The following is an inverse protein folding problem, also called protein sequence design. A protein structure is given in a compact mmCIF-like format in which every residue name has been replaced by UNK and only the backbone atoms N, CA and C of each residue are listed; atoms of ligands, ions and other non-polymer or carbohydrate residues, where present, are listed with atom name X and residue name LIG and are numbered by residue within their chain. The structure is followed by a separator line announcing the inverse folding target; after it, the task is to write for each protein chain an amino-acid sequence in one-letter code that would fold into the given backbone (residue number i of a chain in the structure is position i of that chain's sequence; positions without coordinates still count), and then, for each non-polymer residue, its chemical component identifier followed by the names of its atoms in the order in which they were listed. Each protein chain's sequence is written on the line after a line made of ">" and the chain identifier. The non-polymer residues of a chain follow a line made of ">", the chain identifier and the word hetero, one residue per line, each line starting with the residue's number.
data_IF_825982738700
#
_entry.id   IF_825982738700
#
_cell.length_a   1.000
_cell.length_b   1.000
_cell.length_c   1.000
_cell.angle_alpha   90.00
_cell.angle_beta   90.00
_cell.angle_gamma   90.00
#
_symmetry.space_group_name_H-M   'P 1'
#
loop_
_entity.id
_entity.type
_entity.pdbx_description
1 polymer ?
#
# COMPACT_ATOMS: atom_id res chain seq x y z
N UNK A 1 43.97 -88.96 10.42
CA UNK A 1 43.73 -88.94 9.31
C UNK A 1 42.57 -89.45 9.17
N UNK A 2 41.54 -88.22 7.87
CA UNK A 2 40.03 -88.73 7.35
C UNK A 2 38.79 -88.47 8.31
N UNK A 3 38.26 -87.17 7.56
CA UNK A 3 36.71 -87.17 6.96
C UNK A 3 35.78 -86.90 8.11
N UNK A 4 35.42 -85.37 8.09
CA UNK A 4 33.80 -84.98 7.41
C UNK A 4 32.65 -84.95 8.45
N UNK A 5 31.99 -84.00 8.93
CA UNK A 5 30.25 -84.06 8.54
C UNK A 5 30.19 -83.12 10.13
N UNK A 6 29.45 -81.72 10.09
CA UNK A 6 28.71 -81.45 8.90
C UNK A 6 28.28 -79.85 8.91
N UNK A 7 28.20 -79.34 7.92
CA UNK A 7 27.74 -77.63 8.28
C UNK A 7 26.22 -77.67 8.57
N UNK A 8 26.14 -75.93 9.41
CA UNK A 8 24.52 -75.74 9.60
C UNK A 8 24.86 -74.42 10.05
N UNK A 9 23.93 -74.09 8.90
CA UNK A 9 23.97 -72.52 8.36
C UNK A 9 24.14 -71.37 8.30
N UNK A 10 25.34 -70.42 8.32
CA UNK A 10 25.13 -69.21 8.65
C UNK A 10 23.76 -68.69 7.36
N UNK A 11 22.70 -68.10 8.02
CA UNK A 11 21.70 -67.24 6.97
C UNK A 11 22.35 -66.01 7.03
N UNK A 12 22.79 -65.78 5.64
CA UNK A 12 23.39 -64.42 4.69
C UNK A 12 21.85 -63.41 4.68
N UNK A 13 21.54 -62.34 6.02
CA UNK A 13 21.34 -61.61 5.92
C UNK A 13 21.86 -60.85 4.51
N UNK A 14 20.63 -60.81 3.65
CA UNK A 14 21.23 -59.54 2.52
C UNK A 14 20.04 -57.83 3.26
N UNK A 15 20.94 -57.21 3.88
CA UNK A 15 20.63 -55.76 4.40
C UNK A 15 20.24 -55.41 3.26
N UNK A 16 19.33 -55.03 2.12
CA UNK A 16 18.72 -53.84 1.14
C UNK A 16 18.83 -53.06 1.87
N UNK A 17 19.91 -52.48 1.79
CA UNK A 17 19.91 -50.61 1.25
C UNK A 17 19.14 -49.96 0.92
N UNK A 18 17.86 -49.73 0.70
CA UNK A 18 17.16 -48.04 0.32
C UNK A 18 18.04 -46.94 0.38
N UNK A 19 18.69 -47.04 -0.48
CA UNK A 19 18.57 -45.39 -0.66
C UNK A 19 17.78 -44.43 -1.07
N UNK A 20 17.70 -43.49 -0.17
CA UNK A 20 16.39 -43.07 -0.52
C UNK A 20 17.27 -41.88 -0.67
N UNK A 21 17.32 -41.38 -2.14
CA UNK A 21 18.22 -40.11 -2.64
C UNK A 21 16.49 -39.04 -2.47
N UNK A 22 16.80 -38.51 -1.10
CA UNK A 22 16.53 -38.08 -1.01
C UNK A 22 17.07 -36.41 -2.12
N UNK A 23 16.28 -36.32 -3.48
CA UNK A 23 16.31 -35.47 -4.80
C UNK A 23 15.85 -34.26 -3.57
N UNK A 24 16.44 -33.05 -2.72
CA UNK A 24 15.82 -32.03 -2.66
C UNK A 24 15.79 -31.18 -3.87
N UNK A 25 14.41 -31.08 -4.52
CA UNK A 25 14.55 -30.12 -5.06
C UNK A 25 14.43 -29.25 -4.96
N UNK A 26 15.34 -27.97 -5.60
CA UNK A 26 15.40 -26.39 -5.22
C UNK A 26 13.93 -26.01 -5.04
N UNK A 27 13.56 -25.38 -4.25
CA UNK A 27 13.24 -24.73 -3.64
C UNK A 27 12.90 -23.74 -3.96
N UNK A 28 12.20 -23.24 -5.36
CA UNK A 28 12.21 -22.04 -6.20
C UNK A 28 11.12 -21.62 -4.77
N UNK A 29 11.95 -21.12 -3.91
CA UNK A 29 11.76 -19.80 -3.41
C UNK A 29 11.72 -18.55 -4.41
N UNK A 30 10.85 -18.59 -4.89
CA UNK A 30 10.60 -16.98 -5.62
C UNK A 30 10.57 -16.14 -3.91
N UNK A 31 11.66 -15.26 -4.56
CA UNK A 31 11.96 -13.96 -3.50
C UNK A 31 11.33 -13.06 -4.26
N UNK A 32 9.92 -13.22 -3.65
CA UNK A 32 8.95 -12.08 -4.11
C UNK A 32 9.93 -10.87 -3.32
N UNK A 33 10.77 -10.01 -3.86
CA UNK A 33 10.92 -8.92 -2.85
C UNK A 33 9.87 -8.28 -3.14
N UNK A 34 9.21 -7.80 -1.86
CA UNK A 34 8.18 -6.43 -2.29
C UNK A 34 8.72 -5.21 -3.21
N UNK A 35 8.54 -5.39 -4.04
CA UNK A 35 8.91 -4.56 -5.15
C UNK A 35 7.93 -3.20 -4.48
N UNK A 36 8.93 -2.49 -4.25
CA UNK A 36 8.27 -0.93 -3.88
C UNK A 36 8.01 0.32 -4.99
N UNK A 37 7.19 0.39 -5.17
CA UNK A 37 7.20 1.54 -6.54
C UNK A 37 7.14 2.75 -6.20
N UNK A 38 7.35 3.55 -4.88
CA UNK A 38 8.06 4.67 -4.55
C UNK A 38 7.23 5.30 -4.46
N UNK A 39 7.23 6.78 -3.85
CA UNK A 39 5.85 7.61 -4.01
C UNK A 39 6.29 8.37 -5.23
N UNK A 40 4.56 8.57 -5.86
CA UNK A 40 4.51 9.31 -7.06
C UNK A 40 3.51 10.57 -6.72
N UNK A 41 3.72 11.65 -7.43
CA UNK A 41 2.75 12.68 -7.47
C UNK A 41 2.18 12.36 -7.82
N UNK A 42 0.54 13.07 -7.91
CA UNK A 42 -0.74 13.31 -8.71
C UNK A 42 0.00 14.41 -10.04
N UNK A 43 -0.22 14.22 -11.39
CA UNK A 43 -0.77 15.25 -12.21
C UNK A 43 -2.33 15.47 -13.05
N UNK A 44 -2.68 15.06 -12.49
CA UNK A 44 -4.29 15.32 -12.87
C UNK A 44 -5.51 15.72 -11.43
N UNK A 45 -6.18 16.44 -11.31
CA UNK A 45 -7.11 16.27 -10.05
C UNK A 45 -8.26 15.74 -10.68
N UNK A 46 -9.30 14.97 -9.63
CA UNK A 46 -10.36 14.15 -10.24
C UNK A 46 -11.69 14.71 -8.93
N UNK A 47 -13.01 14.81 -9.94
CA UNK A 47 -13.96 15.11 -9.21
C UNK A 47 -14.42 14.16 -7.47
N UNK A 48 -14.04 14.65 -6.51
CA UNK A 48 -14.72 16.47 -6.21
C UNK A 48 -13.53 17.20 -6.18
N UNK A 49 -13.50 18.34 -6.36
CA UNK A 49 -12.80 19.58 -6.78
C UNK A 49 -13.48 20.24 -6.22
N UNK A 50 -13.17 20.61 -4.76
CA UNK A 50 -13.93 21.40 -3.47
C UNK A 50 -13.04 22.46 -3.79
N UNK A 51 -11.95 22.79 -3.35
CA UNK A 51 -10.71 23.18 -2.74
C UNK A 51 -10.09 24.50 -3.87
N UNK A 52 -9.21 25.12 -3.27
CA UNK A 52 -8.97 26.82 -4.34
C UNK A 52 -7.13 25.82 -4.37
N UNK A 53 -6.98 26.32 -6.24
CA UNK A 53 -5.84 25.74 -6.38
C UNK A 53 -5.40 24.75 -6.34
N UNK A 54 -6.12 23.67 -6.81
CA UNK A 54 -6.26 22.21 -6.73
C UNK A 54 -4.94 21.49 -7.55
N UNK A 55 -4.13 22.00 -8.47
CA UNK A 55 -3.31 21.47 -8.99
C UNK A 55 -1.60 22.24 -8.49
N UNK A 56 -1.62 22.95 -7.29
CA UNK A 56 -0.71 23.03 -6.41
C UNK A 56 -0.26 21.80 -5.46
N UNK A 57 -1.27 21.68 -5.36
CA UNK A 57 -1.34 20.10 -4.68
C UNK A 57 -0.03 18.95 -5.16
N UNK A 58 0.10 19.01 -6.35
CA UNK A 58 0.87 18.20 -7.51
C UNK A 58 2.56 18.63 -6.48
N UNK A 59 2.93 19.37 -6.36
CA UNK A 59 4.41 20.06 -5.53
C UNK A 59 4.63 20.11 -4.47
N UNK A 60 5.44 19.95 -3.76
CA UNK A 60 5.69 20.34 -2.59
C UNK A 60 7.14 21.51 -2.63
N UNK A 61 6.54 22.59 -3.03
CA UNK A 61 6.94 23.81 -3.77
C UNK A 61 6.57 25.32 -2.62
N UNK A 62 6.14 25.76 -1.31
CA UNK A 62 5.54 26.02 -0.73
C UNK A 62 4.44 26.67 -1.56
N UNK A 63 3.73 26.23 -2.48
CA UNK A 63 2.38 26.41 -2.72
C UNK A 63 1.40 25.78 -2.36
N UNK A 64 0.29 26.50 -2.19
CA UNK A 64 -0.78 25.75 -1.43
C UNK A 64 -1.75 25.43 -2.21
N UNK A 65 -2.37 24.46 -2.32
CA UNK A 65 -4.34 24.09 -2.26
C UNK A 65 -4.73 24.55 -0.93
N UNK A 66 -5.97 25.28 -0.85
CA UNK A 66 -6.66 25.77 0.35
C UNK A 66 -7.85 25.54 -0.15
N UNK A 67 -8.38 25.24 1.38
CA UNK A 67 -10.00 25.63 1.99
C UNK A 67 -10.20 26.28 2.66
N UNK A 68 -11.51 27.11 2.70
CA UNK A 68 -12.62 27.52 4.11
C UNK A 68 -13.54 26.86 4.63
N UNK A 69 -13.53 25.32 3.72
CA UNK A 69 -15.16 25.13 3.57
C UNK A 69 -15.15 23.82 4.82
N UNK A 70 -15.58 23.46 5.56
CA UNK A 70 -15.66 21.82 6.36
C UNK A 70 -16.23 20.98 5.74
N UNK A 71 -15.65 19.99 5.47
CA UNK A 71 -15.98 18.50 4.95
C UNK A 71 -15.79 19.08 3.15
N UNK A 72 -15.29 19.95 3.20
CA UNK A 72 -14.73 19.85 1.45
C UNK A 72 -13.74 18.63 0.87
N UNK A 73 -14.00 18.48 -0.33
CA UNK A 73 -13.80 16.89 -0.67
C UNK A 73 -12.17 17.55 -2.22
N UNK A 74 -11.48 16.93 -2.19
CA UNK A 74 -10.16 16.98 -3.22
C UNK A 74 -9.66 15.71 -3.45
N UNK A 75 -9.56 15.46 -5.32
CA UNK A 75 -9.57 14.49 -5.87
C UNK A 75 -8.42 14.76 -6.02
N UNK A 76 -7.35 13.36 -6.28
CA UNK A 76 -5.68 13.91 -6.91
C UNK A 76 -5.73 12.39 -7.69
N UNK A 77 -5.19 12.33 -9.33
CA UNK A 77 -5.45 11.06 -9.95
C UNK A 77 -4.05 11.23 -10.73
N UNK A 78 -4.15 10.41 -11.52
CA UNK A 78 -2.86 9.98 -12.52
C UNK A 78 -1.56 10.24 -11.96
N UNK A 79 -1.27 9.10 -10.93
CA UNK A 79 -0.31 8.87 -10.52
C UNK A 79 1.20 8.26 -11.49
N UNK A 80 0.62 7.59 -12.55
CA UNK A 80 1.75 6.97 -13.32
C UNK A 80 2.43 5.66 -13.03
N UNK A 81 1.39 4.88 -12.24
CA UNK A 81 2.40 3.89 -11.31
C UNK A 81 2.30 2.31 -12.42
N UNK A 82 3.37 2.07 -12.83
CA UNK A 82 3.79 0.56 -13.51
C UNK A 82 3.35 -0.29 -12.80
N UNK A 83 1.94 -0.82 -11.90
CA UNK A 83 2.06 -2.12 -11.85
C UNK A 83 2.23 -3.27 -12.62
N UNK A 84 3.39 -3.95 -12.07
CA UNK A 84 2.79 -5.26 -13.07
C UNK A 84 1.59 -6.20 -13.37
N UNK A 85 1.06 -6.44 -13.90
CA UNK A 85 -0.14 -7.77 -14.27
C UNK A 85 -0.23 -9.03 -13.15
N UNK A 86 -1.06 -9.00 -12.73
CA UNK A 86 -1.04 -10.46 -11.56
C UNK A 86 0.16 -9.81 -10.05
N UNK A 87 0.94 -8.51 -10.00
CA UNK A 87 1.26 -8.51 -8.68
C UNK A 87 0.38 -8.50 -7.72
N UNK A 88 0.69 -9.22 -6.28
CA UNK A 88 0.21 -8.89 -4.83
C UNK A 88 0.31 -7.77 -4.50
N UNK A 89 -0.56 -7.30 -4.17
CA UNK A 89 -0.47 -5.32 -3.39
C UNK A 89 -0.76 -6.01 -1.69
N UNK A 90 0.30 -5.56 -1.20
CA UNK A 90 0.58 -5.67 0.30
C UNK A 90 0.21 -4.77 1.38
N UNK A 91 0.30 -3.26 0.83
CA UNK A 91 -0.38 -2.40 1.25
C UNK A 91 -0.08 -1.04 0.39
N UNK A 92 -0.59 0.31 0.78
CA UNK A 92 -0.77 1.54 0.40
C UNK A 92 -0.37 2.45 0.67
N UNK A 93 0.68 3.65 0.75
CA UNK A 93 0.99 4.25 1.18
C UNK A 93 0.70 6.18 0.64
N UNK A 94 0.01 6.84 1.40
CA UNK A 94 0.06 7.92 1.02
C UNK A 94 0.58 9.29 1.58
N UNK A 95 1.21 10.20 1.17
CA UNK A 95 2.13 11.14 1.81
C UNK A 95 1.33 12.17 1.19
N UNK A 96 0.87 13.54 2.46
CA UNK A 96 0.55 14.34 2.51
C UNK A 96 1.59 15.29 3.02
N UNK A 97 1.55 16.80 2.49
CA UNK A 97 2.50 17.85 3.40
C UNK A 97 1.35 18.92 3.39
N UNK A 98 1.05 19.46 4.70
CA UNK A 98 -0.04 19.90 5.11
C UNK A 98 0.19 20.62 6.51
N UNK A 99 -0.61 21.87 6.59
CA UNK A 99 -0.71 22.02 7.82
C UNK A 99 -2.37 23.09 8.16
N UNK A 100 -2.55 23.33 8.90
CA UNK A 100 -4.03 24.32 8.88
C UNK A 100 -3.82 25.60 9.82
N UNK A 101 -4.10 26.54 9.19
CA UNK A 101 -3.75 27.60 9.78
C UNK A 101 -5.29 28.30 11.12
N UNK A 102 -5.90 27.10 11.43
CA UNK A 102 -6.86 27.54 11.99
C UNK A 102 -6.73 27.07 13.58
N UNK A 103 -6.76 27.37 14.55
CA UNK A 103 -6.21 27.51 15.88
C UNK A 103 -7.04 26.27 16.52
N UNK A 104 -8.44 26.24 15.90
CA UNK A 104 -9.41 25.10 16.87
C UNK A 104 -9.36 23.39 15.91
N UNK A 105 -7.77 23.72 15.70
CA UNK A 105 -7.51 21.89 15.01
C UNK A 105 -8.28 21.32 14.04
N UNK A 106 -7.48 21.16 12.60
CA UNK A 106 -8.09 20.40 11.47
C UNK A 106 -7.36 19.11 11.21
N UNK A 107 -8.03 17.90 10.68
CA UNK A 107 -7.47 17.12 10.33
C UNK A 107 -8.07 16.45 8.62
N UNK A 108 -7.27 15.80 8.22
CA UNK A 108 -7.08 15.62 6.73
C UNK A 108 -7.94 13.90 6.70
N UNK A 109 -8.65 13.36 6.56
CA UNK A 109 -9.13 12.22 5.94
C UNK A 109 -9.07 11.78 4.57
N UNK A 110 -7.82 11.13 4.40
CA UNK A 110 -7.85 10.21 3.28
C UNK A 110 -8.51 8.93 3.25
N UNK A 111 -9.49 8.77 1.87
CA UNK A 111 -9.93 7.79 1.48
C UNK A 111 -9.17 7.16 -0.30
N UNK A 112 -9.30 6.36 -0.37
CA UNK A 112 -8.98 5.75 -2.07
C UNK A 112 -9.70 5.25 -2.79
N UNK A 113 -9.82 5.42 -4.05
CA UNK A 113 -10.70 5.04 -5.31
C UNK A 113 -9.95 3.86 -6.15
N UNK A 114 -10.26 3.02 -6.62
CA UNK A 114 -10.17 2.03 -7.72
C UNK A 114 -11.06 2.22 -8.81
N UNK A 115 -11.86 2.84 -9.33
CA UNK A 115 -12.45 3.09 -9.97
C UNK A 115 -13.07 4.46 -10.46
N UNK A 116 -12.33 5.01 -9.54
CA UNK A 116 -12.45 7.04 -9.93
C UNK A 116 -14.19 7.29 -9.10
N UNK A 117 -14.74 6.34 -8.22
CA UNK A 117 -16.26 6.93 -8.24
C UNK A 117 -16.39 5.91 -6.32
N UNK A 118 -15.60 4.92 -6.56
CA UNK A 118 -15.85 4.12 -5.42
C UNK A 118 -15.02 4.51 -4.56
N UNK A 119 -15.27 4.57 -3.21
CA UNK A 119 -14.22 4.75 -2.13
C UNK A 119 -13.78 3.65 -1.28
N UNK A 120 -12.67 3.47 -0.95
CA UNK A 120 -12.25 2.55 0.29
C UNK A 120 -13.17 2.67 1.61
N UNK A 121 -13.57 1.75 2.45
CA UNK A 121 -14.52 1.61 3.57
C UNK A 121 -14.00 2.33 4.69
N UNK A 122 -12.55 1.58 4.91
CA UNK A 122 -11.85 2.77 6.18
C UNK A 122 -10.74 4.17 5.26
N UNK A 123 -10.73 5.00 6.26
CA UNK A 123 -10.02 6.25 5.73
C UNK A 123 -8.96 6.46 6.85
N UNK A 124 -7.94 7.24 6.71
CA UNK A 124 -6.60 7.26 7.73
C UNK A 124 -7.14 8.97 7.75
N UNK A 125 -6.68 9.90 8.95
CA UNK A 125 -7.00 10.58 9.48
C UNK A 125 -5.20 11.46 9.52
N UNK A 126 -5.48 12.14 9.33
CA UNK A 126 -3.46 13.32 9.30
C UNK A 126 -3.97 14.27 10.45
N UNK A 127 -4.14 14.52 11.76
CA UNK A 127 -4.42 16.25 12.29
C UNK A 127 -2.93 17.03 12.09
N UNK A 128 -3.51 17.88 11.62
CA UNK A 128 -2.83 19.34 11.10
C UNK A 128 -2.56 20.15 12.51
N UNK A 129 -1.16 21.10 12.46
CA UNK A 129 -0.66 21.73 12.95
C UNK A 129 -0.75 23.02 12.18
N UNK A 130 -0.14 24.28 13.11
CA UNK A 130 -0.24 25.63 11.96
C UNK A 130 1.33 25.58 11.89
N UNK A 131 1.86 23.94 11.74
CA UNK A 131 3.25 24.22 10.96
C UNK A 131 3.21 23.12 9.79
N UNK A 132 3.85 23.21 8.66
CA UNK A 132 3.82 22.49 7.53
C UNK A 132 4.36 21.30 8.06
N UNK A 133 3.82 19.84 8.01
CA UNK A 133 4.50 18.94 8.03
C UNK A 133 3.88 17.54 7.03
N UNK A 134 5.22 16.57 7.16
CA UNK A 134 4.68 15.45 6.50
C UNK A 134 3.99 14.66 6.66
N UNK A 135 2.81 14.41 6.66
CA UNK A 135 1.77 13.06 7.21
C UNK A 135 2.43 11.67 5.73
N UNK A 136 2.71 10.37 6.64
CA UNK A 136 2.27 9.23 5.82
C UNK A 136 1.23 8.40 6.50
N UNK A 137 0.43 8.51 5.85
CA UNK A 137 -0.59 7.32 6.15
C UNK A 137 -0.43 6.08 5.07
N UNK A 138 -1.17 5.00 6.47
CA UNK A 138 -1.30 4.04 5.43
C UNK A 138 0.27 3.26 5.85
N UNK A 139 0.98 2.23 4.92
CA UNK A 139 1.92 1.88 4.82
C UNK A 139 2.18 0.53 4.07
N UNK A 140 3.10 -0.61 4.21
CA UNK A 140 3.98 -1.35 3.43
C UNK A 140 2.66 -2.86 3.49
N UNK A 141 1.90 -2.83 4.65
CA UNK A 141 0.99 -3.59 4.87
C UNK A 141 -0.14 -3.43 5.18
N UNK A 142 -0.13 -1.98 4.96
CA UNK A 142 -1.90 -1.50 4.64
C UNK A 142 -3.09 -1.58 3.45
N UNK A 143 -3.95 -2.07 3.69
CA UNK A 143 -4.28 -2.78 2.61
C UNK A 143 -5.77 -1.70 2.03
N UNK A 144 -5.92 -0.62 3.19
CA UNK A 144 -7.10 0.39 3.08
C UNK A 144 -8.61 -0.63 3.20
N UNK A 145 -8.73 -1.43 3.90
CA UNK A 145 -9.29 -2.03 4.43
C UNK A 145 -10.17 -3.15 2.74
N UNK A 146 -9.58 -3.72 2.04
CA UNK A 146 -9.71 -4.40 0.61
C UNK A 146 -8.72 -4.77 -0.11
N UNK A 147 -8.90 -5.93 -0.49
CA UNK A 147 -8.10 -6.12 -1.63
C UNK A 147 -8.07 -5.91 -2.96
N UNK A 148 -6.63 -5.37 -3.10
CA UNK A 148 -6.54 -4.65 -4.33
C UNK A 148 -5.85 -5.46 -5.71
N UNK A 149 -6.10 -5.07 -6.58
CA UNK A 149 -5.33 -5.66 -7.89
C UNK A 149 -4.64 -4.73 -8.64
N UNK A 150 -4.01 -5.14 -9.43
CA UNK A 150 -2.55 -4.42 -10.23
C UNK A 150 -3.51 -3.18 -11.10
N UNK A 151 -4.56 -3.30 -11.81
CA UNK A 151 -5.36 -2.89 -12.86
C UNK A 151 -5.96 -1.52 -11.73
N UNK A 152 -6.13 -1.72 -10.17
CA UNK A 152 -7.03 -0.54 -9.58
C UNK A 152 -5.78 0.73 -9.95
N UNK A 153 -4.27 0.38 -9.74
CA UNK A 153 -3.44 1.55 -10.12
C UNK A 153 -3.58 2.27 -11.52
N UNK A 154 -4.06 1.73 -12.20
CA UNK A 154 -4.11 3.04 -13.74
C UNK A 154 -5.06 4.63 -13.22
N UNK A 155 -4.41 5.39 -14.59
CA UNK A 155 -4.39 6.42 -14.37
C UNK A 155 -6.23 7.26 -14.22
N UNK A 156 -6.86 6.28 -14.81
CA UNK A 156 -8.50 6.12 -14.54
C UNK A 156 -9.33 5.85 -13.32
N UNK A 157 -8.83 5.04 -12.65
CA UNK A 157 -9.01 4.54 -11.43
C UNK A 157 -8.80 4.79 -10.23
N UNK A 158 -7.52 5.00 -10.16
CA UNK A 158 -6.75 5.24 -8.99
C UNK A 158 -6.88 7.01 -8.62
N UNK A 159 -7.91 7.45 -7.40
CA UNK A 159 -7.72 8.08 -7.03
C UNK A 159 -7.58 8.26 -5.38
N UNK A 160 -6.66 9.28 -4.94
CA UNK A 160 -6.81 9.58 -3.62
C UNK A 160 -7.39 10.92 -2.83
N UNK A 161 -8.34 10.57 -1.99
CA UNK A 161 -9.56 11.66 -2.34
C UNK A 161 -9.11 12.51 -0.62
N UNK A 162 -8.75 13.31 -0.50
CA UNK A 162 -8.62 14.39 1.15
C UNK A 162 -9.91 15.00 1.01
N UNK A 163 -10.28 14.83 2.19
CA UNK A 163 -11.40 15.30 3.09
C UNK A 163 -10.93 16.45 3.97
N UNK A 164 -11.05 18.04 4.12
CA UNK A 164 -10.83 18.87 5.09
C UNK A 164 -12.10 18.43 5.86
N UNK A 165 -11.87 18.27 7.51
CA UNK A 165 -12.68 18.05 8.47
C UNK A 165 -11.95 18.76 10.03
N UNK A 166 -13.20 18.89 10.66
CA UNK A 166 -12.61 19.79 11.47
C UNK A 166 -13.47 19.13 13.32
N UNK A 167 -12.62 19.00 14.52
CA UNK A 167 -13.11 18.16 15.89
C UNK A 167 -14.50 18.71 15.91
N UNK A 168 -15.21 20.13 16.28
CA UNK A 168 -16.38 20.42 16.62
C UNK A 168 -16.84 21.38 15.80
N UNK A 169 -16.18 22.73 15.14
CA UNK A 169 -16.61 23.49 14.61
C UNK A 169 -16.77 23.79 13.32
N UNK A 170 -15.42 22.84 12.44
CA UNK A 170 -15.76 22.56 10.95
C UNK A 170 -14.44 23.14 10.97
N UNK A 171 -13.84 22.71 9.95
CA UNK A 171 -12.36 23.34 9.66
C UNK A 171 -12.54 24.75 8.28
N UNK A 172 -11.89 25.70 8.70
CA UNK A 172 -11.75 26.71 7.97
C UNK A 172 -10.41 27.37 7.15
N UNK A 173 -9.42 26.49 7.32
CA UNK A 173 -7.99 26.93 6.86
C UNK A 173 -7.54 25.90 6.69
N UNK A 174 -7.45 24.92 6.10
CA UNK A 174 -6.92 23.71 5.77
C UNK A 174 -6.12 23.66 4.69
N UNK A 175 -4.69 23.50 4.65
CA UNK A 175 -3.88 23.70 3.15
C UNK A 175 -2.78 22.45 3.45
N UNK A 176 -3.09 21.85 1.93
CA UNK A 176 -1.75 20.34 1.38
C UNK A 176 -1.54 21.48 0.18
#
# INVERSE_FOLDING_TARGET
>A
MNYTRLLRGAGLVAILTIVVTVIAWPDLQSTVRADDTGFASPTDVHAPIDWVNPTRGFTSNDSYTTTTIDSAMQGYSDFGFEVPTGAFILGIAVRLEAFSSDDEGCDLQVRLSWDGTTYTPLLRNANLTDSEQIHTLGGSSDDWGRDWVSSDFDDDNFVARVTNVGEDIGCLAAST
#
